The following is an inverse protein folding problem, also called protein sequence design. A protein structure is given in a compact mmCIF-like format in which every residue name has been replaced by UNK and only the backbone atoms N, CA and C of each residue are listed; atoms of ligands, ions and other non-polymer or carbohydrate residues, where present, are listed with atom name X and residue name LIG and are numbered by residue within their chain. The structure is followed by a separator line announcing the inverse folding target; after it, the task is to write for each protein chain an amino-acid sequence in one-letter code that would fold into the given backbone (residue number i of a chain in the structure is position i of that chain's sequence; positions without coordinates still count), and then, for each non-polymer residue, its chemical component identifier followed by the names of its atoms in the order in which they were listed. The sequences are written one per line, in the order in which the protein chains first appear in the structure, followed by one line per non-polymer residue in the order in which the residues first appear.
data_IF_764177149447
#
_entry.id   IF_764177149447
#
_cell.length_a   1.000
_cell.length_b   1.000
_cell.length_c   1.000
_cell.angle_alpha   90.00
_cell.angle_beta   90.00
_cell.angle_gamma   90.00
#
_symmetry.space_group_name_H-M   'P 1'
#
loop_
_entity.id
_entity.type
_entity.pdbx_description
1 polymer ?
#
# COMPACT_ATOMS: atom_id res chain seq x y z
N UNK A 1 30.86 41.28 15.51
CA UNK A 1 29.57 40.09 14.59
C UNK A 1 29.93 39.02 14.85
N UNK A 2 28.34 38.85 15.58
CA UNK A 2 28.21 37.11 15.83
C UNK A 2 27.46 36.29 14.89
N UNK A 3 28.41 35.53 14.26
CA UNK A 3 27.01 34.79 13.29
C UNK A 3 26.16 33.71 13.90
N UNK A 4 24.64 33.57 14.31
CA UNK A 4 23.69 33.21 14.37
C UNK A 4 24.10 31.86 14.00
N UNK A 5 23.30 31.02 14.37
CA UNK A 5 23.02 29.55 14.34
C UNK A 5 22.30 29.53 13.03
N UNK A 6 22.68 28.89 12.08
CA UNK A 6 22.16 28.11 10.73
C UNK A 6 21.12 27.30 10.93
N UNK A 7 19.47 27.63 11.03
CA UNK A 7 18.85 26.34 11.36
C UNK A 7 18.81 25.47 10.30
N UNK A 8 18.96 24.26 10.37
CA UNK A 8 19.22 22.91 9.63
C UNK A 8 17.46 23.04 8.74
N UNK A 9 18.49 23.47 7.22
CA UNK A 9 17.95 23.81 6.02
C UNK A 9 16.47 22.66 6.08
N UNK A 10 15.05 23.58 5.92
CA UNK A 10 14.05 22.17 5.22
C UNK A 10 14.21 22.04 3.58
N UNK A 11 15.23 21.50 3.06
CA UNK A 11 15.79 21.67 2.14
C UNK A 11 16.25 20.01 1.24
N UNK A 12 15.23 19.09 1.82
CA UNK A 12 15.81 17.47 1.04
C UNK A 12 14.69 16.60 1.08
N UNK A 13 13.04 17.04 1.25
CA UNK A 13 12.33 16.37 0.80
C UNK A 13 11.94 16.68 -0.97
N UNK A 14 12.55 16.37 -1.73
CA UNK A 14 11.81 16.01 -3.12
C UNK A 14 12.05 14.92 -3.24
N UNK A 15 11.17 13.75 -2.90
CA UNK A 15 10.87 12.73 -3.34
C UNK A 15 9.77 12.63 -4.33
N UNK A 16 9.75 12.90 -5.68
CA UNK A 16 8.91 12.57 -6.60
C UNK A 16 7.90 11.41 -6.38
N UNK A 17 6.79 11.73 -6.45
CA UNK A 17 5.88 10.41 -6.16
C UNK A 17 5.62 9.60 -7.45
N UNK A 18 5.39 8.22 -7.25
CA UNK A 18 5.55 7.14 -8.03
C UNK A 18 4.72 7.16 -9.13
N UNK A 19 4.27 7.37 -10.43
CA UNK A 19 3.76 7.60 -11.35
C UNK A 19 2.48 8.75 -10.94
N UNK A 20 3.02 9.56 -10.20
CA UNK A 20 2.03 10.75 -9.46
C UNK A 20 1.08 11.33 -10.76
N UNK A 21 1.41 11.53 -12.43
CA UNK A 21 0.97 12.42 -13.36
C UNK A 21 -0.40 11.25 -14.02
N UNK A 22 0.33 9.73 -13.72
CA UNK A 22 -0.84 9.14 -13.95
C UNK A 22 -1.77 8.65 -13.18
N UNK A 23 -1.41 8.41 -11.83
CA UNK A 23 -2.79 8.47 -10.60
C UNK A 23 -3.43 9.66 -10.52
N UNK A 24 -2.99 11.13 -11.09
CA UNK A 24 -3.96 11.84 -11.29
C UNK A 24 -4.94 11.68 -12.79
N UNK A 25 -4.54 11.37 -13.60
CA UNK A 25 -5.23 10.97 -14.83
C UNK A 25 -6.18 10.32 -14.67
N UNK A 26 -5.95 9.10 -13.84
CA UNK A 26 -6.81 7.91 -13.76
C UNK A 26 -7.98 8.18 -12.66
N UNK A 27 -7.54 8.72 -11.51
CA UNK A 27 -8.49 9.28 -10.50
C UNK A 27 -9.23 10.67 -10.76
N UNK A 28 -8.75 11.59 -11.53
CA UNK A 28 -9.51 13.00 -11.93
C UNK A 28 -10.87 12.87 -12.39
N UNK A 29 -11.21 12.03 -13.56
CA UNK A 29 -12.76 11.70 -13.90
C UNK A 29 -13.62 11.51 -13.00
N UNK A 30 -13.02 10.70 -11.70
CA UNK A 30 -14.11 10.33 -10.44
C UNK A 30 -13.79 11.14 -9.84
N UNK A 31 -13.16 12.39 -9.57
CA UNK A 31 -12.56 13.62 -8.07
C UNK A 31 -13.56 14.83 -9.04
N UNK A 32 -13.91 14.83 -10.28
CA UNK A 32 -14.36 16.29 -10.86
C UNK A 32 -15.73 15.57 -11.92
N UNK A 33 -16.56 14.74 -11.29
CA UNK A 33 -17.62 14.38 -11.95
C UNK A 33 -18.77 15.29 -11.31
N UNK A 34 -18.75 16.17 -10.52
CA UNK A 34 -20.00 16.98 -9.40
C UNK A 34 -19.53 18.42 -10.28
N UNK A 35 -17.79 18.71 -9.95
CA UNK A 35 -17.46 20.10 -9.90
C UNK A 35 -16.36 19.79 -10.57
N UNK A 36 -15.63 20.80 -11.96
CA UNK A 36 -14.36 21.04 -12.31
C UNK A 36 -13.15 20.75 -11.34
N UNK A 37 -13.44 22.00 -10.19
CA UNK A 37 -12.38 21.64 -9.35
C UNK A 37 -12.23 21.10 -8.46
N UNK A 38 -13.10 19.72 -8.92
CA UNK A 38 -13.28 18.75 -7.66
C UNK A 38 -14.16 19.22 -6.24
N UNK A 39 -15.07 20.00 -6.31
CA UNK A 39 -15.94 20.32 -4.82
C UNK A 39 -16.46 19.53 -4.80
N UNK A 40 -17.07 18.90 -3.34
CA UNK A 40 -17.89 17.81 -2.96
C UNK A 40 -16.83 16.54 -2.96
N UNK A 41 -15.79 16.08 -3.96
CA UNK A 41 -14.96 14.98 -3.87
C UNK A 41 -14.14 14.44 -3.02
N UNK A 42 -14.09 13.45 -2.26
CA UNK A 42 -13.92 12.84 -1.32
C UNK A 42 -12.56 11.94 -2.34
N UNK A 43 -11.55 12.41 -1.73
CA UNK A 43 -10.39 11.35 -2.21
C UNK A 43 -9.85 10.71 -0.61
N UNK A 44 -9.96 9.58 -0.37
CA UNK A 44 -8.79 8.64 0.31
C UNK A 44 -7.60 8.16 -0.37
N UNK A 45 -6.30 8.67 0.58
CA UNK A 45 -4.97 8.51 0.33
C UNK A 45 -4.86 7.64 1.23
N UNK A 46 -4.75 5.80 0.86
CA UNK A 46 -4.66 5.16 2.34
C UNK A 46 -3.17 4.39 2.70
N UNK A 47 -2.10 5.41 2.34
CA UNK A 47 -0.62 4.94 2.34
C UNK A 47 0.09 6.37 2.38
N UNK A 48 -0.68 7.75 2.59
CA UNK A 48 -0.48 9.17 2.35
C UNK A 48 1.42 9.25 2.46
N UNK A 49 1.87 8.83 3.74
CA UNK A 49 3.32 9.02 3.94
C UNK A 49 3.98 9.81 3.91
N UNK A 50 4.68 10.52 3.29
CA UNK A 50 4.95 11.99 3.22
C UNK A 50 4.29 13.20 2.18
N UNK A 51 2.88 12.66 2.20
CA UNK A 51 2.08 13.39 1.51
C UNK A 51 2.29 13.96 0.06
N UNK A 52 3.09 13.32 -0.61
CA UNK A 52 3.24 13.70 -2.12
C UNK A 52 2.60 13.47 -3.19
N UNK A 53 1.83 12.69 -3.53
CA UNK A 53 0.61 12.24 -3.94
C UNK A 53 -0.36 12.99 -3.60
N UNK A 54 -1.10 13.03 -2.26
CA UNK A 54 -2.09 13.99 -1.54
C UNK A 54 -1.42 15.74 -1.61
N UNK A 55 -0.24 15.97 -1.75
CA UNK A 55 -0.13 17.58 -2.08
C UNK A 55 -0.62 17.92 -3.63
N UNK A 56 -0.38 16.78 -4.87
CA UNK A 56 -0.31 16.91 -5.74
C UNK A 56 -2.08 17.50 -6.28
N UNK A 57 -2.75 16.14 -6.03
CA UNK A 57 -3.96 16.04 -5.89
C UNK A 57 -4.77 17.21 -5.26
N UNK A 58 -4.57 17.75 -4.50
CA UNK A 58 -4.69 19.05 -3.66
C UNK A 58 -4.33 20.42 -4.33
N UNK A 59 -3.16 20.81 -4.83
CA UNK A 59 -2.72 21.60 -6.05
C UNK A 59 -4.02 21.58 -6.97
N UNK A 60 -3.78 20.50 -7.76
CA UNK A 60 -4.60 21.06 -9.06
C UNK A 60 -6.16 20.42 -9.14
N UNK A 61 -6.57 20.36 -7.63
CA UNK A 61 -8.28 20.09 -7.11
C UNK A 61 -8.17 20.96 -6.36
N UNK A 62 -8.78 22.83 -6.23
CA UNK A 62 -8.68 23.81 -5.78
C UNK A 62 -9.98 22.94 -4.54
N UNK A 63 -11.37 22.36 -4.57
CA UNK A 63 -12.28 22.03 -4.18
C UNK A 63 -12.22 20.89 -3.54
N UNK A 64 -11.12 19.91 -4.06
CA UNK A 64 -10.88 18.49 -3.47
C UNK A 64 -10.87 18.17 -1.70
N UNK A 65 -11.52 17.42 -1.00
CA UNK A 65 -11.57 16.62 -0.01
C UNK A 65 -10.83 15.68 0.61
N UNK A 66 -9.63 15.44 1.02
CA UNK A 66 -8.81 14.64 0.94
C UNK A 66 -8.45 13.96 2.63
N UNK A 67 -8.81 12.56 2.40
CA UNK A 67 -8.80 11.82 3.57
C UNK A 67 -7.44 10.91 3.93
N UNK A 68 -6.56 11.37 4.88
CA UNK A 68 -5.27 10.54 4.81
C UNK A 68 -4.91 9.74 5.47
N UNK A 69 -4.63 8.49 5.05
CA UNK A 69 -4.10 7.18 6.21
C UNK A 69 -2.67 6.99 6.39
N UNK A 70 -1.98 6.96 7.43
CA UNK A 70 -0.98 6.39 8.01
C UNK A 70 -0.69 5.77 9.36
N UNK A 71 -0.23 4.42 9.29
CA UNK A 71 0.11 3.57 10.43
C UNK A 71 1.47 4.15 11.29
N UNK A 72 2.27 4.93 10.33
CA UNK A 72 3.50 5.99 11.00
C UNK A 72 3.17 7.18 11.67
N UNK A 73 3.02 7.35 12.84
CA UNK A 73 3.11 8.50 13.49
C UNK A 73 4.13 9.56 13.06
N UNK A 74 5.54 9.45 12.83
CA UNK A 74 6.40 10.02 12.07
C UNK A 74 5.79 10.55 10.57
N UNK A 75 5.07 9.76 9.79
CA UNK A 75 5.25 10.24 8.43
C UNK A 75 3.74 11.23 8.56
N UNK A 76 2.27 10.99 9.32
CA UNK A 76 1.58 11.93 9.86
C UNK A 76 1.94 13.55 10.28
N UNK A 77 3.31 13.44 11.08
CA UNK A 77 4.01 14.77 11.28
C UNK A 77 4.49 15.64 10.35
N UNK A 78 5.08 14.83 9.53
CA UNK A 78 5.58 15.40 8.08
C UNK A 78 4.62 15.71 7.13
N UNK A 79 3.71 14.89 7.08
CA UNK A 79 2.48 15.25 5.60
C UNK A 79 1.63 16.62 6.58
N UNK A 80 1.50 16.61 8.30
CA UNK A 80 0.91 18.02 8.36
C UNK A 80 1.47 19.34 8.17
N UNK A 81 2.81 19.37 8.28
CA UNK A 81 3.79 20.00 8.20
C UNK A 81 3.93 20.51 6.79
N UNK A 82 3.68 19.56 5.30
CA UNK A 82 3.63 19.55 4.24
C UNK A 82 2.46 20.03 3.50
N UNK A 83 1.18 19.74 4.25
CA UNK A 83 0.30 20.13 3.55
C UNK A 83 -0.85 21.18 4.37
N UNK A 84 0.26 21.96 5.25
CA UNK A 84 -0.55 22.48 6.07
C UNK A 84 -1.34 23.76 5.16
N UNK A 85 -0.81 24.13 4.11
CA UNK A 85 -1.19 25.09 3.12
C UNK A 85 -2.88 24.45 2.79
N UNK A 86 -3.39 23.80 3.22
CA UNK A 86 -4.48 22.79 2.58
C UNK A 86 -5.31 21.81 4.07
N UNK A 87 -5.18 22.71 5.09
CA UNK A 87 -5.34 21.97 6.45
C UNK A 87 -6.92 22.04 6.59
N UNK A 88 -7.25 23.09 6.00
CA UNK A 88 -9.24 22.75 5.63
C UNK A 88 -9.62 22.10 4.40
N UNK A 89 -8.93 21.16 3.82
CA UNK A 89 -9.62 20.03 3.38
C UNK A 89 -8.82 18.98 3.30
N UNK A 90 -8.06 18.85 4.51
CA UNK A 90 -7.17 17.42 4.98
C UNK A 90 -7.47 17.19 6.03
N UNK A 91 -7.97 16.10 6.09
CA UNK A 91 -7.92 14.89 7.59
C UNK A 91 -7.28 13.68 7.88
N UNK A 92 -5.84 14.03 8.73
CA UNK A 92 -5.48 13.02 8.82
C UNK A 92 -5.67 11.91 9.87
N UNK A 93 -5.34 10.57 9.43
CA UNK A 93 -6.10 9.70 10.64
C UNK A 93 -4.54 8.45 10.62
N UNK A 94 -4.79 8.74 12.19
CA UNK A 94 -3.23 7.40 12.36
C UNK A 94 -4.08 6.01 12.40
N UNK A 95 -4.00 5.40 11.46
CA UNK A 95 -4.62 3.88 11.12
C UNK A 95 -4.14 3.25 10.11
N UNK A 96 -3.58 1.90 9.98
CA UNK A 96 -3.49 1.04 9.22
C UNK A 96 -4.87 1.33 7.83
N UNK A 97 -4.22 0.77 6.61
CA UNK A 97 -5.32 1.00 5.20
C UNK A 97 -6.69 0.02 5.95
N UNK A 98 -6.44 -0.90 6.35
CA UNK A 98 -7.49 -1.78 6.67
C UNK A 98 -8.29 -1.30 7.66
N UNK A 99 -7.98 -0.48 8.29
CA UNK A 99 -9.14 0.38 9.47
C UNK A 99 -9.60 1.56 8.53
N UNK A 100 -9.64 1.66 7.18
CA UNK A 100 -10.45 2.58 6.19
C UNK A 100 -12.10 2.84 6.28
N UNK A 101 -12.71 1.32 6.64
CA UNK A 101 -14.04 1.47 6.93
C UNK A 101 -14.36 2.28 8.20
N UNK A 102 -13.57 1.90 9.17
CA UNK A 102 -13.98 2.52 10.56
C UNK A 102 -13.62 3.88 10.32
N UNK A 103 -12.58 4.46 9.74
CA UNK A 103 -12.20 6.01 9.47
C UNK A 103 -12.98 6.56 9.06
N UNK A 104 -13.60 6.17 7.58
CA UNK A 104 -14.73 6.52 7.25
C UNK A 104 -15.79 6.75 8.11
N UNK A 105 -16.03 5.66 8.58
CA UNK A 105 -17.69 5.65 10.07
C UNK A 105 -17.38 7.15 11.15
N UNK A 106 -16.16 7.27 11.46
CA UNK A 106 -15.96 7.83 12.57
C UNK A 106 -16.07 9.27 12.04
N UNK A 107 -15.57 9.97 10.82
CA UNK A 107 -15.52 10.68 10.39
C UNK A 107 -16.59 11.18 9.90
N UNK A 108 -17.75 10.53 10.13
CA UNK A 108 -19.31 10.85 9.35
C UNK A 108 -19.72 10.69 7.57
N UNK A 109 -18.97 9.22 6.85
CA UNK A 109 -18.93 9.45 5.64
C UNK A 109 -19.66 7.99 5.63
N UNK A 110 -19.82 7.32 6.16
CA UNK A 110 -20.30 5.58 6.39
C UNK A 110 -19.11 5.12 5.80
N UNK A 111 -19.51 3.63 5.81
CA UNK A 111 -18.48 2.93 5.14
C UNK A 111 -18.55 2.28 3.59
N UNK A 112 -19.69 2.59 2.89
CA UNK A 112 -20.16 2.10 1.88
C UNK A 112 -20.75 3.78 1.18
N UNK A 113 -19.84 3.56 -0.27
CA UNK A 113 -20.47 4.41 -1.21
C UNK A 113 -20.07 5.81 -1.17
N UNK A 114 -19.45 6.02 -0.64
CA UNK A 114 -19.39 7.60 0.34
C UNK A 114 -17.88 8.36 -0.16
N UNK A 115 -17.41 7.72 -0.88
CA UNK A 115 -16.27 8.40 -1.61
C UNK A 115 -15.79 8.26 -2.70
N UNK A 116 -15.18 9.08 -3.58
CA UNK A 116 -14.89 9.09 -5.22
C UNK A 116 -13.72 8.65 -5.55
N UNK A 117 -12.72 8.46 -4.42
CA UNK A 117 -11.14 8.30 -4.86
C UNK A 117 -10.65 7.47 -3.95
N UNK A 118 -10.00 5.99 -4.31
CA UNK A 118 -9.05 5.90 -3.54
C UNK A 118 -8.16 5.31 -4.20
N UNK A 119 -6.61 5.64 -3.42
CA UNK A 119 -4.77 5.53 -4.10
C UNK A 119 -4.75 4.71 -2.56
N UNK A 120 -3.73 3.53 -2.90
CA UNK A 120 -2.81 2.83 -2.37
C UNK A 120 -1.71 3.01 -3.12
N UNK A 121 -0.39 3.52 -2.27
CA UNK A 121 0.86 3.30 -2.50
C UNK A 121 1.54 2.42 -2.16
N UNK A 122 1.27 1.22 -2.17
CA UNK A 122 1.73 -0.42 -1.08
C UNK A 122 3.68 0.02 -1.00
N UNK A 123 3.89 -0.48 0.03
CA UNK A 123 5.19 -1.16 0.55
C UNK A 123 5.90 -0.32 1.37
N UNK A 124 7.11 0.47 1.04
CA UNK A 124 7.57 0.79 2.80
C UNK A 124 8.09 2.62 1.82
N UNK A 125 7.52 3.67 2.42
CA UNK A 125 8.33 5.11 2.61
C UNK A 125 9.25 5.41 2.50
N UNK A 126 9.56 6.24 1.65
CA UNK A 126 11.36 6.53 1.46
C UNK A 126 11.77 6.95 2.68
N UNK A 127 11.43 7.16 3.43
CA UNK A 127 11.50 8.04 5.20
C UNK A 127 12.06 6.81 5.66
N UNK A 128 11.18 5.60 5.64
CA UNK A 128 11.69 4.41 6.69
C UNK A 128 12.88 3.92 5.76
N UNK A 129 13.00 3.95 5.35
CA UNK A 129 14.23 3.60 4.05
C UNK A 129 15.58 4.27 4.21
N UNK A 130 15.43 5.49 4.23
CA UNK A 130 16.55 6.81 4.81
C UNK A 130 16.73 6.59 6.32
N UNK A 131 16.25 6.44 6.88
CA UNK A 131 16.14 6.57 8.55
C UNK A 131 16.67 4.83 9.10
N UNK A 132 18.16 4.95 8.53
CA UNK A 132 18.56 3.84 9.40
C UNK A 132 18.71 2.62 10.42
N UNK A 133 18.20 3.75 11.58
CA UNK A 133 17.57 3.41 12.97
C UNK A 133 16.12 2.45 12.78
N UNK A 134 15.68 2.63 11.62
CA UNK A 134 14.38 2.04 11.84
C UNK A 134 14.25 -0.02 10.98
N UNK A 135 15.74 0.01 11.11
CA UNK A 135 16.12 -1.10 10.51
C UNK A 135 15.78 -1.74 9.01
N UNK A 136 14.71 -0.82 8.08
CA UNK A 136 14.59 -1.35 6.82
C UNK A 136 15.39 -2.12 5.98
N UNK A 137 16.56 -1.10 5.90
CA UNK A 137 17.90 -1.02 4.94
C UNK A 137 18.49 -2.06 5.70
N UNK A 138 19.10 -3.43 4.32
CA UNK A 138 20.24 -4.16 4.80
C UNK A 138 21.42 -3.98 4.28
N UNK A 139 21.73 -2.51 3.57
CA UNK A 139 22.37 -1.72 3.65
C UNK A 139 23.67 -1.55 4.55
N UNK A 140 23.08 -0.73 6.01
CA UNK A 140 22.99 -0.60 7.16
C UNK A 140 23.56 -0.99 8.26
N UNK A 141 24.10 -0.75 9.43
CA UNK A 141 23.50 -1.87 10.61
C UNK A 141 23.11 -1.21 11.44
N UNK A 142 21.72 -1.23 12.33
CA UNK A 142 21.26 -0.97 12.19
C UNK A 142 20.14 -2.18 13.23
N UNK A 143 19.36 -1.21 14.36
CA UNK A 143 17.98 -2.04 15.30
C UNK A 143 17.76 -3.13 13.89
N UNK A 144 17.37 -4.23 14.59
CA UNK A 144 16.65 -5.47 13.64
C UNK A 144 15.07 -5.15 14.23
N UNK A 145 14.49 -4.02 13.81
CA UNK A 145 13.42 -3.34 14.18
C UNK A 145 11.81 -3.86 12.98
N UNK A 146 12.09 -2.73 12.03
CA UNK A 146 11.43 -3.05 11.08
C UNK A 146 9.88 -2.92 11.37
N UNK A 147 9.76 -2.71 12.42
CA UNK A 147 8.23 -1.63 12.64
C UNK A 147 7.54 -0.33 11.89
N UNK A 148 6.93 -0.72 11.26
CA UNK A 148 6.27 0.63 10.44
C UNK A 148 5.56 1.98 11.30
N UNK A 149 4.50 1.10 12.58
CA UNK A 149 4.05 1.95 13.71
C UNK A 149 5.68 1.13 14.96
N UNK A 150 6.04 2.28 15.51
CA UNK A 150 7.20 2.03 16.55
C UNK A 150 6.22 1.55 17.63
N UNK A 151 4.90 1.86 17.83
CA UNK A 151 4.59 1.44 19.33
C UNK A 151 3.73 0.31 19.03
N UNK A 152 3.83 -0.92 17.99
CA UNK A 152 3.65 -1.95 17.24
C UNK A 152 4.92 -3.06 18.34
N UNK A 153 4.05 -3.38 19.34
CA UNK A 153 4.69 -5.34 20.06
C UNK A 153 5.62 -5.52 19.46
N UNK A 154 5.40 -6.03 17.79
CA UNK A 154 6.28 -7.25 17.66
C UNK A 154 7.33 -6.34 16.58
N UNK A 155 8.63 -6.88 16.70
CA UNK A 155 9.74 -6.10 15.70
C UNK A 155 10.64 -7.17 15.61
N UNK A 156 11.07 -7.45 14.06
CA UNK A 156 11.95 -8.40 13.69
C UNK A 156 13.11 -9.42 14.42
N UNK A 157 13.70 -8.26 15.71
CA UNK A 157 14.69 -9.36 16.06
C UNK A 157 13.29 -10.24 17.02
N UNK A 158 12.31 -9.99 17.57
CA UNK A 158 11.29 -10.28 18.11
C UNK A 158 11.17 -11.81 17.26
N UNK A 159 10.34 -12.11 15.87
CA UNK A 159 10.81 -12.90 15.12
C UNK A 159 11.50 -14.00 15.30
N UNK A 160 12.90 -13.18 15.01
CA UNK A 160 13.93 -14.03 15.16
C UNK A 160 14.23 -14.90 16.32
N UNK A 161 14.53 -14.00 17.48
CA UNK A 161 14.77 -14.41 18.05
C UNK A 161 13.82 -15.67 18.99
N UNK A 162 12.65 -15.88 19.04
CA UNK A 162 11.21 -16.30 19.50
C UNK A 162 10.58 -17.30 18.51
N UNK A 163 10.53 -17.22 17.29
CA UNK A 163 9.70 -17.68 16.26
C UNK A 163 10.27 -19.19 16.77
N UNK A 164 9.69 -20.21 16.60
CA UNK A 164 10.23 -21.95 16.09
C UNK A 164 10.64 -21.66 14.47
N UNK A 165 11.62 -22.89 14.08
CA UNK A 165 12.45 -23.45 13.34
C UNK A 165 11.58 -23.05 12.09
N UNK A 166 10.13 -23.86 11.96
CA UNK A 166 8.99 -24.49 11.27
C UNK A 166 8.17 -22.82 10.66
N UNK A 167 7.88 -22.13 11.88
CA UNK A 167 7.27 -20.77 11.88
C UNK A 167 8.45 -19.75 11.29
N UNK A 168 9.62 -19.77 11.28
CA UNK A 168 10.45 -19.16 10.92
C UNK A 168 10.96 -19.54 8.97
N UNK A 169 10.73 -20.89 8.50
CA UNK A 169 10.97 -20.97 7.37
C UNK A 169 9.41 -21.06 6.74
N UNK A 170 8.56 -20.75 7.29
CA UNK A 170 7.69 -20.81 6.34
C UNK A 170 7.12 -19.24 6.46
N UNK A 171 7.49 -17.74 7.51
CA UNK A 171 8.08 -16.88 6.90
C UNK A 171 8.50 -16.71 5.34
N UNK A 172 9.79 -17.11 5.85
CA UNK A 172 11.25 -17.17 4.85
C UNK A 172 10.44 -17.40 3.55
N UNK A 173 9.66 -18.66 3.52
CA UNK A 173 9.21 -18.81 2.07
C UNK A 173 8.18 -18.20 1.50
N UNK A 174 6.82 -17.97 2.12
CA UNK A 174 5.61 -17.43 2.11
C UNK A 174 5.91 -15.80 1.73
N UNK A 175 6.34 -15.25 2.17
CA UNK A 175 6.78 -14.06 2.30
C UNK A 175 8.00 -13.12 1.58
N UNK A 176 9.00 -13.81 1.56
CA UNK A 176 10.25 -13.85 0.72
C UNK A 176 10.67 -14.32 -0.48
N UNK A 177 9.97 -15.54 -0.65
CA UNK A 177 9.96 -16.55 -2.18
C UNK A 177 11.01 -17.18 -1.80
N UNK A 178 11.56 -17.69 -0.45
CA UNK A 178 13.28 -17.72 -0.37
C UNK A 178 13.51 -19.17 -0.58
N UNK A 179 14.23 -19.34 -1.47
CA UNK A 179 14.41 -20.76 -1.83
C UNK A 179 15.08 -21.41 -0.51
N UNK A 180 15.85 -20.70 0.29
CA UNK A 180 17.08 -21.59 1.24
C UNK A 180 16.18 -21.09 2.15
N UNK A 181 14.83 -20.81 2.84
CA UNK A 181 14.34 -20.66 3.40
C UNK A 181 14.57 -21.73 5.04
N UNK A 182 14.26 -23.09 4.97
CA UNK A 182 14.36 -23.87 5.48
C UNK A 182 16.30 -23.92 6.28
N UNK A 183 17.21 -23.61 5.16
CA UNK A 183 18.71 -23.73 5.64
C UNK A 183 18.64 -22.30 6.79
N UNK A 184 18.08 -21.59 6.16
CA UNK A 184 18.01 -19.98 6.77
C UNK A 184 17.83 -20.19 8.12
N UNK A 185 16.48 -20.89 8.67
CA UNK A 185 15.79 -21.02 9.89
C UNK A 185 16.63 -21.89 10.81
N UNK A 186 16.89 -22.86 10.25
CA UNK A 186 17.93 -23.63 10.60
C UNK A 186 19.09 -23.05 11.72
N UNK A 187 20.14 -22.22 10.82
CA UNK A 187 20.91 -21.49 10.64
C UNK A 187 20.97 -20.24 11.74
N UNK A 188 19.56 -19.54 11.74
CA UNK A 188 19.26 -18.92 12.54
C UNK A 188 18.69 -18.98 14.59
N UNK A 189 18.30 -20.07 14.12
CA UNK A 189 18.18 -21.20 15.78
C UNK A 189 18.82 -21.28 16.24
N UNK A 190 20.28 -21.88 15.35
CA UNK A 190 21.79 -22.65 16.07
C UNK A 190 22.17 -20.93 16.63
N UNK A 191 22.27 -20.00 15.55
CA UNK A 191 23.40 -18.58 16.14
C UNK A 191 22.75 -18.00 17.45
N UNK A 192 21.45 -17.61 17.84
CA UNK A 192 20.38 -17.20 18.70
C UNK A 192 20.87 -18.04 19.98
N UNK A 193 20.75 -19.66 19.56
CA UNK A 193 20.99 -19.97 20.96
C UNK A 193 22.03 -19.55 21.99
N UNK A 194 23.58 -19.29 21.03
CA UNK A 194 24.47 -18.33 21.81
C UNK A 194 24.43 -17.13 22.00
N UNK A 195 23.61 -16.24 21.09
CA UNK A 195 22.79 -15.04 21.55
C UNK A 195 22.25 -14.60 20.86
N UNK A 196 21.55 -13.84 21.19
CA UNK A 196 19.94 -13.16 20.47
C UNK A 196 20.68 -12.31 19.16
N UNK A 197 19.88 -11.88 17.95
CA UNK A 197 19.80 -10.86 17.27
C UNK A 197 19.66 -9.83 17.37
N UNK A 198 20.67 -9.20 17.27
CA UNK A 198 20.00 -7.71 17.74
C UNK A 198 19.93 -6.45 16.27
N UNK A 199 20.97 -6.82 15.50
CA UNK A 199 21.52 -5.64 14.56
C UNK A 199 21.17 -6.14 12.99
N UNK A 200 20.90 -5.55 12.19
CA UNK A 200 20.83 -5.95 10.90
C UNK A 200 21.90 -6.52 10.36
N UNK A 201 23.22 -6.19 10.60
CA UNK A 201 24.57 -6.55 10.01
C UNK A 201 24.73 -8.36 10.56
N UNK A 202 24.35 -8.22 11.76
CA UNK A 202 24.10 -10.09 12.12
C UNK A 202 23.56 -10.44 11.01
N UNK A 203 22.07 -10.26 10.97
CA UNK A 203 21.49 -11.15 10.33
C UNK A 203 21.88 -11.34 8.80
N UNK A 204 22.59 -10.32 8.43
CA UNK A 204 22.76 -9.79 6.67
C UNK A 204 24.26 -11.20 7.05
N UNK A 205 25.24 -10.79 7.69
CA UNK A 205 26.78 -11.76 8.07
C UNK A 205 25.73 -13.11 7.66
N UNK A 206 24.97 -13.97 8.62
CA UNK A 206 24.31 -15.31 8.55
C UNK A 206 23.53 -15.59 7.27
N UNK A 207 23.01 -14.67 6.60
CA UNK A 207 22.45 -15.06 4.98
C UNK A 207 23.80 -15.11 4.19
N UNK A 208 24.75 -14.68 4.51
CA UNK A 208 25.88 -14.55 3.69
C UNK A 208 26.58 -15.92 3.57
N UNK A 209 26.23 -16.52 4.79
CA UNK A 209 26.86 -18.07 5.41
C UNK A 209 25.59 -19.12 5.11
N UNK A 210 24.50 -18.68 4.85
CA UNK A 210 23.48 -19.88 4.83
C UNK A 210 23.22 -19.70 3.09
N UNK A 211 23.64 -18.98 2.41
CA UNK A 211 23.23 -18.62 1.12
C UNK A 211 24.42 -19.07 0.04
N UNK A 212 24.46 -20.12 -0.81
CA UNK A 212 25.54 -20.93 -1.43
C UNK A 212 26.08 -19.78 -2.37
N UNK A 213 27.24 -19.55 -2.49
CA UNK A 213 28.29 -18.29 -3.25
C UNK A 213 27.60 -18.31 -4.69
N UNK A 214 26.97 -19.26 -5.55
CA UNK A 214 26.42 -19.45 -6.69
C UNK A 214 25.11 -19.25 -7.19
N UNK A 215 24.14 -18.79 -6.06
CA UNK A 215 23.18 -18.11 -6.17
C UNK A 215 22.70 -17.05 -5.76
N UNK A 216 23.97 -16.24 -5.30
CA UNK A 216 24.33 -15.05 -4.66
C UNK A 216 25.07 -14.14 -5.57
N UNK A 217 25.46 -14.42 -7.22
CA UNK A 217 25.38 -14.47 -8.29
C UNK A 217 24.36 -14.26 -9.18
N UNK A 218 23.48 -14.24 -8.80
CA UNK A 218 22.32 -14.19 -9.72
C UNK A 218 20.95 -13.71 -9.59
N UNK A 219 20.90 -13.50 -8.37
CA UNK A 219 19.28 -13.08 -7.46
C UNK A 219 19.70 -11.59 -6.94
N UNK A 220 20.10 -10.66 -7.23
CA UNK A 220 20.50 -9.52 -6.17
C UNK A 220 21.14 -10.11 -4.93
N UNK A 221 20.86 -8.64 -4.20
CA UNK A 221 21.52 -8.96 -2.58
C UNK A 221 20.86 -9.78 -1.92
N UNK A 222 21.35 -10.83 -1.01
CA UNK A 222 21.23 -12.20 -0.68
C UNK A 222 20.44 -11.58 0.49
N UNK A 223 19.73 -10.74 1.45
CA UNK A 223 19.28 -10.43 2.12
C UNK A 223 17.94 -10.17 1.87
N UNK A 224 18.23 -9.02 0.70
CA UNK A 224 16.84 -8.60 0.05
C UNK A 224 15.38 -9.37 0.43
N UNK A 225 14.87 -11.21 0.43
CA UNK A 225 14.07 -11.74 -0.09
C UNK A 225 13.55 -11.65 1.76
N UNK A 226 15.10 -12.03 2.86
CA UNK A 226 14.66 -12.72 4.14
C UNK A 226 14.31 -11.07 4.98
N UNK A 227 14.61 -9.38 4.20
CA UNK A 227 14.02 -8.14 5.25
C UNK A 227 12.56 -8.17 4.78
N UNK A 228 12.14 -8.44 2.85
CA UNK A 228 11.13 -8.21 2.39
C UNK A 228 10.40 -9.31 3.32
N UNK A 229 10.41 -10.58 3.79
CA UNK A 229 9.48 -11.26 4.26
C UNK A 229 9.45 -11.24 5.89
N UNK A 230 10.50 -10.56 6.43
CA UNK A 230 10.36 -10.37 8.05
C UNK A 230 9.78 -8.90 8.24
N UNK A 231 10.31 -8.04 7.16
CA UNK A 231 8.58 -6.44 7.16
C UNK A 231 7.68 -7.03 6.72
N UNK A 232 7.37 -8.00 6.10
CA UNK A 232 5.79 -8.43 5.91
C UNK A 232 5.31 -9.01 6.52
N UNK A 233 6.07 -9.58 7.51
CA UNK A 233 5.45 -10.62 8.55
C UNK A 233 5.28 -9.52 9.86
N UNK A 234 6.07 -8.94 10.31
CA UNK A 234 6.11 -7.61 11.25
C UNK A 234 5.18 -6.55 11.12
N UNK A 235 4.40 -6.26 10.03
CA UNK A 235 3.90 -5.04 9.44
C UNK A 235 2.12 -5.82 9.44
N UNK A 236 2.13 -7.08 9.31
CA UNK A 236 0.89 -7.67 8.90
C UNK A 236 0.62 -7.36 7.60
N UNK A 237 1.49 -6.39 6.54
CA UNK A 237 1.28 -5.73 4.82
C UNK A 237 0.03 -6.67 4.23
N UNK A 238 0.45 -8.13 3.99
CA UNK A 238 -0.39 -8.84 3.12
C UNK A 238 -1.88 -9.23 3.79
N UNK A 239 -2.11 -9.34 4.78
CA UNK A 239 -2.96 -9.24 5.83
C UNK A 239 -3.91 -8.42 5.62
N UNK A 240 -3.29 -6.99 5.83
CA UNK A 240 -4.35 -5.66 6.17
C UNK A 240 -4.79 -5.68 4.43
N UNK A 241 -3.60 -5.74 3.67
CA UNK A 241 -3.95 -5.29 1.85
C UNK A 241 -5.62 -6.30 1.68
N UNK A 242 -5.34 -7.54 2.23
CA UNK A 242 -6.69 -8.17 1.40
C UNK A 242 -7.71 -8.15 2.04
N UNK A 243 -8.23 -7.05 3.62
CA UNK A 243 -9.09 -6.34 3.86
C UNK A 243 -9.17 -5.39 3.35
N UNK A 244 -8.54 -4.45 3.41
CA UNK A 244 -8.49 -2.91 2.86
C UNK A 244 -8.90 -2.65 1.25
N UNK A 245 -8.27 -3.56 0.50
CA UNK A 245 -8.83 -3.53 -1.08
C UNK A 245 -10.15 -3.58 -1.37
N UNK A 246 -10.62 -4.47 -0.74
CA UNK A 246 -12.17 -4.88 -1.26
C UNK A 246 -13.00 -3.88 -0.20
N UNK A 247 -12.79 -3.25 1.46
CA UNK A 247 -13.11 -2.16 1.96
C UNK A 247 -13.09 -0.73 1.02
N UNK A 248 -12.41 -0.73 0.59
CA UNK A 248 -12.16 0.52 -0.59
C UNK A 248 -13.16 0.76 -1.39
N UNK A 249 -12.64 -0.81 -2.39
CA UNK A 249 -14.37 -0.58 -3.53
C UNK A 249 -15.80 -0.55 -2.73
N UNK A 250 -15.78 -1.19 -1.47
CA UNK A 250 -17.03 -0.93 -1.11
C UNK A 250 -17.47 0.51 -0.81
N UNK A 251 -16.34 1.24 -0.48
CA UNK A 251 -16.42 2.70 0.15
C UNK A 251 -16.84 3.49 -1.29
N UNK A 252 -16.41 3.02 -2.12
CA UNK A 252 -16.45 3.79 -3.76
C UNK A 252 -17.71 3.71 -4.45
N UNK A 253 -18.40 5.16 -4.40
CA UNK A 253 -19.63 5.36 -4.75
C UNK A 253 -19.29 5.14 -6.47
N UNK A 254 -20.61 4.91 -6.87
CA UNK A 254 -21.39 4.44 -8.36
C UNK A 254 -20.22 5.89 -9.34
N UNK A 255 -19.43 5.29 -10.45
CA UNK A 255 -18.42 6.50 -10.68
C UNK A 255 -17.00 6.55 -10.15
N UNK A 256 -16.96 6.42 -8.86
CA UNK A 256 -15.69 6.23 -8.15
C UNK A 256 -14.58 5.65 -9.01
N UNK A 257 -13.98 5.82 -8.26
CA UNK A 257 -12.12 5.26 -8.85
C UNK A 257 -11.42 4.88 -7.66
N UNK A 258 -11.12 3.41 -7.71
CA UNK A 258 -9.57 3.38 -7.05
C UNK A 258 -8.21 2.78 -8.08
N UNK A 259 -7.02 3.84 -7.32
CA UNK A 259 -5.78 2.80 -7.91
C UNK A 259 -4.94 2.48 -6.57
N UNK A 260 -4.45 1.34 -7.13
CA UNK A 260 -3.37 0.80 -6.61
C UNK A 260 -2.19 0.48 -7.29
N UNK A 261 -0.68 0.93 -6.29
CA UNK A 261 0.64 0.45 -7.22
C UNK A 261 1.29 -0.34 -5.97
N UNK A 262 1.39 -1.63 -6.19
CA UNK A 262 2.04 -2.82 -5.58
C UNK A 262 3.71 -2.46 -6.26
N UNK A 263 4.76 -3.18 -5.48
CA UNK A 263 6.37 -2.70 -5.52
C UNK A 263 7.05 -4.68 -5.67
N UNK A 264 6.23 -5.12 -5.02
CA UNK A 264 6.45 -7.07 -5.31
C UNK A 264 5.10 -7.57 -5.53
N UNK A 265 5.76 -8.81 -6.19
CA UNK A 265 4.99 -10.02 -6.55
C UNK A 265 3.14 -10.30 -6.10
N UNK A 266 3.79 -10.02 -4.40
CA UNK A 266 2.59 -11.00 -3.56
C UNK A 266 1.79 -9.83 -3.49
N UNK A 267 1.94 -8.46 -3.26
CA UNK A 267 0.82 -7.50 -3.60
C UNK A 267 0.18 -7.73 -4.65
N UNK A 268 0.75 -7.49 -6.11
CA UNK A 268 0.10 -7.01 -7.31
C UNK A 268 -0.39 -8.56 -7.30
N UNK A 269 0.04 -9.84 -6.67
CA UNK A 269 -0.91 -10.87 -6.85
C UNK A 269 -2.53 -10.75 -6.10
N UNK A 270 -2.53 -9.80 -4.53
CA UNK A 270 -3.73 -9.79 -4.01
C UNK A 270 -4.60 -9.15 -5.30
N UNK A 271 -3.95 -8.09 -5.66
CA UNK A 271 -4.85 -6.90 -6.50
C UNK A 271 -5.15 -7.40 -7.43
N UNK A 272 -4.18 -8.38 -8.21
CA UNK A 272 -4.96 -8.64 -9.37
C UNK A 272 -6.22 -9.83 -9.17
N UNK A 273 -5.92 -10.43 -8.23
CA UNK A 273 -7.23 -11.62 -7.85
C UNK A 273 -8.48 -10.22 -7.29
N UNK A 274 -8.50 -9.66 -6.23
CA UNK A 274 -9.24 -8.79 -6.01
C UNK A 274 -9.90 -8.19 -7.34
N UNK A 275 -9.38 -7.40 -8.19
CA UNK A 275 -9.75 -6.77 -9.12
C UNK A 275 -10.18 -7.87 -10.39
N UNK A 276 -10.05 -9.04 -10.08
CA UNK A 276 -10.41 -9.84 -11.58
C UNK A 276 -11.88 -10.51 -10.88
N UNK A 277 -11.89 -10.81 -9.49
CA UNK A 277 -13.14 -11.23 -9.48
C UNK A 277 -14.65 -9.55 -9.38
N UNK A 278 -13.83 -8.59 -9.11
CA UNK A 278 -14.45 -7.43 -9.14
C UNK A 278 -15.24 -6.81 -10.56
N UNK A 279 -14.43 -7.16 -11.32
CA UNK A 279 -14.75 -7.49 -12.86
C UNK A 279 -15.55 -8.37 -13.80
N UNK A 280 -15.19 -9.48 -12.91
CA UNK A 280 -16.25 -10.40 -13.49
C UNK A 280 -18.21 -10.48 -13.21
N UNK A 281 -18.34 -10.98 -14.61
CA UNK A 281 -20.14 -11.63 -14.18
C UNK A 281 -20.17 -12.22 -13.20
N UNK A 282 -21.22 -12.17 -12.89
CA UNK A 282 -21.85 -13.54 -11.66
C UNK A 282 -22.52 -14.05 -12.11
N UNK A 283 -22.98 -13.91 -13.22
CA UNK A 283 -23.76 -15.13 -13.83
C UNK A 283 -23.27 -16.05 -13.78
N UNK A 284 -24.05 -17.12 -13.72
CA UNK A 284 -23.55 -18.68 -13.94
C UNK A 284 -22.96 -18.39 -15.63
N UNK A 285 -22.47 -19.35 -15.66
CA UNK A 285 -21.23 -19.56 -17.24
C UNK A 285 -22.57 -20.65 -17.99
N UNK A 286 -23.34 -21.10 -17.68
CA UNK A 286 -24.18 -21.91 -18.41
C UNK A 286 -25.58 -21.47 -19.39
N UNK A 287 -25.35 -20.10 -18.51
CA UNK A 287 -26.59 -19.18 -19.15
C UNK A 287 -26.15 -17.95 -19.98
N UNK A 288 -26.77 -18.43 -21.34
CA UNK A 288 -25.91 -17.87 -22.23
C UNK A 288 -26.38 -16.00 -22.68
N UNK A 289 -27.57 -15.52 -21.37
CA UNK A 289 -27.36 -14.08 -21.14
C UNK A 289 -27.42 -13.50 -20.10
N UNK A 290 -26.77 -12.91 -19.44
CA UNK A 290 -26.62 -12.08 -18.38
C UNK A 290 -27.60 -11.57 -17.64
N UNK A 291 -28.06 -12.29 -16.32
CA UNK A 291 -29.05 -12.05 -15.10
C UNK A 291 -29.05 -10.58 -14.72
N UNK A 292 -29.82 -9.91 -15.05
CA UNK A 292 -30.38 -8.55 -13.91
C UNK A 292 -29.48 -8.65 -12.76
N UNK A 293 -28.43 -7.47 -12.42
CA UNK A 293 -28.10 -7.27 -11.44
C UNK A 293 -26.87 -8.04 -10.74
N UNK A 294 -26.19 -8.97 -11.86
CA UNK A 294 -25.36 -10.22 -11.96
C UNK A 294 -23.98 -9.56 -12.74
N UNK A 295 -23.96 -8.57 -13.69
CA UNK A 295 -23.29 -7.82 -14.15
C UNK A 295 -22.08 -7.41 -13.34
N UNK A 296 -20.64 -6.89 -14.21
CA UNK A 296 -19.59 -6.66 -13.33
C UNK A 296 -19.82 -5.38 -12.65
N UNK A 297 -19.41 -5.60 -11.24
CA UNK A 297 -19.60 -4.54 -10.01
C UNK A 297 -18.76 -3.46 -10.47
N UNK A 298 -17.70 -3.50 -11.28
CA UNK A 298 -16.41 -2.90 -11.37
C UNK A 298 -16.12 -3.22 -13.10
N UNK A 299 -14.87 -1.98 -13.77
CA UNK A 299 -14.80 -1.93 -15.04
C UNK A 299 -13.13 -1.64 -14.80
N UNK A 300 -12.43 -2.30 -15.39
CA UNK A 300 -10.78 -2.00 -15.13
C UNK A 300 -10.56 -1.02 -16.29
N UNK A 301 -9.68 0.33 -15.93
CA UNK A 301 -9.32 1.08 -16.45
C UNK A 301 -7.72 1.04 -16.57
N UNK A 302 -7.10 -0.48 -16.60
CA UNK A 302 -5.83 -0.27 -16.76
C UNK A 302 -5.69 -1.69 -17.77
N UNK A 303 -4.91 -2.23 -18.81
CA UNK A 303 -5.02 -3.38 -19.57
C UNK A 303 -3.57 -4.21 -18.76
N UNK A 304 -4.41 -5.03 -17.68
CA UNK A 304 -3.39 -5.74 -17.00
C UNK A 304 -2.59 -4.75 -15.86
N UNK A 305 -1.42 -4.96 -15.36
CA UNK A 305 -0.54 -3.79 -14.56
C UNK A 305 0.01 -3.09 -15.41
N UNK A 306 0.16 -1.39 -15.38
CA UNK A 306 1.05 -0.62 -16.23
C UNK A 306 2.31 -0.59 -14.98
N UNK A 307 3.23 -0.10 -15.56
CA UNK A 307 4.11 0.03 -15.02
C UNK A 307 5.08 1.40 -15.65
N UNK A 308 5.98 1.57 -14.64
CA UNK A 308 7.38 2.84 -15.00
C UNK A 308 7.56 2.71 -16.10
N UNK A 309 7.41 3.35 -17.28
CA UNK A 309 8.75 4.08 -18.69
C UNK A 309 9.90 4.09 -17.64
N UNK A 310 10.47 4.14 -19.28
CA UNK A 310 12.86 4.75 -18.98
C UNK A 310 12.50 5.83 -18.36
N UNK A 311 11.86 6.31 -18.39
CA UNK A 311 12.18 8.15 -18.14
C UNK A 311 12.08 8.24 -16.96
N UNK A 312 10.84 7.83 -15.73
CA UNK A 312 10.14 7.71 -14.87
C UNK A 312 11.30 6.89 -13.97
N UNK A 313 11.86 5.61 -14.30
CA UNK A 313 12.79 4.94 -13.97
C UNK A 313 14.22 5.62 -13.72
N UNK A 314 14.66 6.24 -14.75
CA UNK A 314 15.87 6.90 -14.56
C UNK A 314 16.01 7.95 -13.80
N UNK A 315 14.87 8.53 -13.87
CA UNK A 315 14.40 10.05 -12.75
C UNK A 315 14.28 9.49 -11.14
N UNK A 316 13.55 8.17 -11.34
CA UNK A 316 12.87 7.90 -9.77
C UNK A 316 13.38 6.37 -9.95
N UNK A 317 14.66 5.79 -9.87
CA UNK A 317 14.40 4.13 -9.69
C UNK A 317 13.91 3.28 -8.94
N UNK A 318 13.38 3.76 -7.75
CA UNK A 318 12.34 3.31 -7.21
C UNK A 318 10.79 2.77 -7.48
N UNK A 319 10.67 3.65 -8.73
CA UNK A 319 9.84 3.24 -9.78
C UNK A 319 9.46 1.70 -10.60
N UNK A 320 11.05 1.11 -10.62
CA UNK A 320 11.23 0.07 -11.53
C UNK A 320 10.42 -1.01 -11.39
N UNK A 321 9.75 -1.41 -10.11
CA UNK A 321 9.54 -2.41 -9.81
C UNK A 321 7.51 -2.41 -9.84
N UNK A 322 7.65 -1.06 -9.57
CA UNK A 322 6.08 -0.81 -9.64
C UNK A 322 4.60 -1.57 -10.53
N UNK A 323 3.79 -2.18 -10.11
CA UNK A 323 2.38 -2.32 -10.70
C UNK A 323 1.65 -1.61 -10.38
N UNK A 324 1.15 -0.64 -11.25
CA UNK A 324 -0.17 0.08 -11.05
C UNK A 324 -1.14 -0.62 -11.70
N UNK A 325 -2.37 -0.77 -11.18
CA UNK A 325 -4.21 -1.09 -11.69
C UNK A 325 -4.85 0.03 -10.87
N UNK A 326 -6.12 0.10 -11.63
CA UNK A 326 -7.34 1.24 -11.99
C UNK A 326 -8.14 0.44 -12.05
N UNK A 327 -9.56 0.40 -11.46
CA UNK A 327 -10.91 0.15 -11.74
C UNK A 327 -11.96 1.33 -10.96
N UNK A 328 -12.63 1.01 -11.87
CA UNK A 328 -14.02 2.31 -11.60
C UNK A 328 -15.25 1.75 -11.59
N UNK A 329 -15.91 1.51 -10.37
CA UNK A 329 -17.21 1.16 -9.72
C UNK A 329 -18.46 1.89 -10.61
N UNK A 330 -18.70 0.47 -11.52
CA UNK A 330 -20.43 0.97 -11.95
C UNK A 330 -21.49 0.97 -11.21
N UNK A 331 -22.45 1.10 -11.93
CA UNK A 331 -23.89 1.31 -11.65
C UNK A 331 -24.57 -0.45 -11.88
N UNK A 332 -25.36 -0.61 -10.69
CA UNK A 332 -25.48 -2.06 -11.36
C UNK A 332 -27.34 -1.52 -11.88
N UNK A 333 -27.45 -2.81 -12.74
CA UNK A 333 -28.61 -2.25 -13.44
C UNK A 333 -29.71 -2.51 -12.46
N UNK A 334 -30.85 -1.94 -11.99
CA UNK A 334 -31.67 -1.90 -11.66
C UNK A 334 -32.72 -3.37 -11.92
N UNK A 335 -32.49 -4.56 -10.78
CA UNK A 335 -34.06 -5.39 -11.12
C UNK A 335 -35.17 -5.10 -11.85
N UNK A 336 -35.79 -5.20 -12.66
CA UNK A 336 -37.36 -4.72 -13.31
C UNK A 336 -37.94 -4.66 -12.00
N UNK A 337 -38.61 -3.80 -11.50
CA UNK A 337 -39.78 -3.60 -10.50
C UNK A 337 -40.95 -4.85 -10.65
N UNK A 338 -41.09 -6.04 -10.65
CA UNK A 338 -41.60 -6.35 -10.40
C UNK A 338 -43.53 -5.74 -10.50
N UNK A 339 -43.93 -5.51 -11.46
CA UNK A 339 -45.06 -4.89 -11.75
C UNK A 339 -46.24 -5.37 -10.62
N UNK A 340 -46.40 -4.49 -9.73
CA UNK A 340 -47.88 -4.90 -8.86
C UNK A 340 -49.22 -5.36 -9.82
N UNK A 341 -49.18 -6.53 -10.33
CA UNK A 341 -50.38 -6.24 -10.79
C UNK A 341 -51.88 -6.03 -10.06
N UNK A 342 -52.50 -5.06 -9.90
CA UNK A 342 -53.84 -4.02 -9.68
C UNK A 342 -54.89 -5.70 -10.37
N UNK A 343 -55.12 -6.39 -9.90
CA UNK A 343 -56.10 -7.54 -9.75
C UNK A 343 -57.06 -6.39 -10.10
N UNK A 344 -57.41 -6.42 -10.99
CA UNK A 344 -59.23 -5.71 -11.70
C UNK A 344 -60.13 -6.75 -11.63
N UNK A 345 -60.96 -6.58 -10.63
CA UNK A 345 -62.32 -7.35 -10.35
C UNK A 345 -63.77 -6.47 -10.59
#
# INVERSE_FOLDING_TARGET
MADGPTEPGFNDFHHVPVLAQRCVELLRPALTRHHADGSEAVLVDATIGAGGHAERFLTELPGLRLIGLDRDPSALEIVRTRLARFADRVTLVHTRYDGLASALTELGYGAAQSIDGALFDLGVSSMQLDQAERGFAYSKDAPLDMRMNPQSALSAADIINTYDEAALADILHRYGEERFARRIAARIIRRRADRPFTTTAELVALLYEAIPAAARRTGGHPAKRTFQALRIAVNDELGSLRSAVPAAMDALAVGGRIVVMAYQSLEDRIVKRVFADAVASRTPVDLPVELPGHGPRFRSLTHGAERADAAEVEHNPRSAPVRLRALQRLELEALPRQGTGKGES
#
